data_IF_258475565483
#
_entry.id   IF_258475565483
#
_cell.length_a   1.000
_cell.length_b   1.000
_cell.length_c   1.000
_cell.angle_alpha   90.00
_cell.angle_beta   90.00
_cell.angle_gamma   90.00
#
_symmetry.space_group_name_H-M   'P 1'
#
loop_
_entity.id
_entity.type
_entity.pdbx_description
1 polymer ?
#
# COMPACT_ATOMS: atom_id res chain seq x y z
N UNK A 1 -2.87 -12.90 -20.17
CA UNK A 1 -2.42 -14.17 -19.91
C UNK A 1 -0.88 -13.45 -20.46
N UNK A 2 0.03 -12.86 -19.19
CA UNK A 2 1.38 -12.46 -19.33
C UNK A 2 1.95 -13.74 -18.69
N UNK A 3 2.38 -14.50 -19.55
CA UNK A 3 3.43 -15.60 -19.27
C UNK A 3 4.56 -15.71 -18.42
N UNK A 4 4.74 -16.14 -17.46
CA UNK A 4 6.06 -15.92 -16.50
C UNK A 4 7.28 -16.45 -17.18
N UNK A 5 7.33 -17.70 -18.04
CA UNK A 5 8.56 -17.94 -19.14
C UNK A 5 8.74 -16.91 -19.68
N UNK A 6 7.74 -16.27 -20.43
CA UNK A 6 7.68 -15.18 -21.38
C UNK A 6 8.54 -14.11 -20.77
N UNK A 7 8.01 -13.43 -19.36
CA UNK A 7 8.54 -12.47 -18.91
C UNK A 7 9.97 -12.95 -18.78
N UNK A 8 10.66 -14.09 -17.95
CA UNK A 8 11.75 -14.48 -17.69
C UNK A 8 12.89 -14.53 -19.27
N UNK A 9 12.44 -14.71 -20.28
CA UNK A 9 12.77 -14.96 -21.38
C UNK A 9 13.23 -13.03 -21.89
N UNK A 10 12.27 -12.69 -21.55
CA UNK A 10 11.96 -10.86 -22.22
C UNK A 10 13.23 -10.25 -21.08
N UNK A 11 13.15 -10.88 -19.89
CA UNK A 11 14.14 -9.84 -18.53
C UNK A 11 15.54 -10.62 -19.31
N UNK A 12 15.86 -12.18 -19.37
CA UNK A 12 17.25 -12.18 -19.97
C UNK A 12 17.47 -12.09 -21.32
N UNK A 13 16.78 -11.44 -22.43
CA UNK A 13 16.99 -10.58 -23.31
C UNK A 13 16.96 -9.02 -23.07
N UNK A 14 17.27 -8.58 -22.20
CA UNK A 14 17.27 -7.18 -21.78
C UNK A 14 18.61 -7.13 -21.15
N UNK A 15 19.40 -8.41 -20.93
CA UNK A 15 20.75 -8.99 -20.82
C UNK A 15 21.72 -8.70 -22.14
N UNK A 16 21.23 -9.21 -23.59
CA UNK A 16 21.99 -9.59 -24.42
C UNK A 16 21.44 -8.22 -25.85
N UNK A 17 19.80 -7.77 -25.44
CA UNK A 17 19.92 -7.43 -26.49
C UNK A 17 20.19 -5.46 -26.82
N UNK A 18 20.18 -5.20 -28.13
CA UNK A 18 20.45 -3.93 -28.61
C UNK A 18 19.71 -2.78 -28.11
N UNK A 19 20.51 -1.82 -27.79
CA UNK A 19 19.68 -0.59 -27.37
C UNK A 19 18.15 -0.19 -27.47
N UNK A 20 18.39 -0.14 -28.74
CA UNK A 20 16.91 -0.06 -29.41
C UNK A 20 15.48 -1.18 -29.02
N UNK A 21 16.46 -2.49 -28.60
CA UNK A 21 15.22 -3.49 -28.22
C UNK A 21 14.42 -3.38 -26.99
N UNK A 22 15.84 -2.81 -26.24
CA UNK A 22 15.67 -2.68 -24.88
C UNK A 22 14.78 -1.83 -24.94
N UNK A 23 14.90 -0.13 -25.44
CA UNK A 23 14.17 1.10 -24.91
C UNK A 23 12.59 0.16 -25.45
N UNK A 24 12.34 -0.08 -27.35
CA UNK A 24 11.10 -0.56 -27.37
C UNK A 24 10.11 -1.51 -25.98
N UNK A 25 10.97 -2.31 -25.39
CA UNK A 25 10.23 -3.21 -24.26
C UNK A 25 10.43 -2.50 -23.16
N UNK A 26 11.15 -1.92 -22.92
CA UNK A 26 10.85 -0.57 -21.56
C UNK A 26 9.32 0.09 -21.70
N UNK A 27 9.74 0.87 -23.27
CA UNK A 27 8.28 1.68 -23.70
C UNK A 27 6.55 1.01 -23.84
N UNK A 28 6.84 -0.35 -23.92
CA UNK A 28 5.34 -1.54 -23.69
C UNK A 28 5.48 -1.49 -22.69
N UNK A 29 6.62 -1.87 -21.60
CA UNK A 29 5.94 -2.30 -20.11
C UNK A 29 5.05 -1.01 -19.49
N UNK A 30 6.63 -0.10 -19.74
CA UNK A 30 5.43 1.07 -19.24
C UNK A 30 4.25 1.42 -19.99
N UNK A 31 3.54 1.35 -20.81
CA UNK A 31 2.38 2.03 -21.44
C UNK A 31 1.35 1.08 -21.09
N UNK A 32 1.37 -0.17 -20.77
CA UNK A 32 1.06 -1.35 -20.12
C UNK A 32 0.76 -1.48 -18.84
N UNK A 33 1.42 -1.13 -18.27
CA UNK A 33 2.26 -1.54 -16.44
C UNK A 33 0.65 -1.65 -16.07
N UNK A 34 -0.67 -0.42 -15.99
CA UNK A 34 -1.79 -0.58 -14.89
C UNK A 34 -2.09 -2.08 -15.36
N UNK A 35 -2.51 -2.68 -17.12
CA UNK A 35 -3.00 -3.36 -17.39
C UNK A 35 -2.57 -4.70 -17.60
N UNK A 36 -1.04 -4.67 -16.94
CA UNK A 36 -0.10 -5.91 -16.32
C UNK A 36 -0.39 -5.98 -14.76
N UNK A 37 -0.42 -4.88 -14.44
CA UNK A 37 -0.90 -4.99 -12.69
C UNK A 37 -2.24 -5.72 -12.30
N UNK A 38 -3.00 -5.18 -13.16
CA UNK A 38 -4.51 -6.01 -13.10
C UNK A 38 -4.55 -7.41 -13.61
N UNK A 39 -3.97 -7.97 -14.41
CA UNK A 39 -3.49 -9.50 -14.92
C UNK A 39 -3.05 -10.67 -14.25
N UNK A 40 -4.33 -11.94 -13.89
CA UNK A 40 -3.84 -12.43 -12.86
C UNK A 40 -2.32 -12.99 -13.06
N UNK A 41 -1.49 -12.79 -14.47
CA UNK A 41 -0.11 -13.63 -14.40
C UNK A 41 0.95 -12.24 -14.54
N UNK A 42 -0.13 -11.38 -14.97
CA UNK A 42 0.92 -9.92 -15.27
C UNK A 42 1.85 -8.84 -14.08
N UNK A 43 0.78 -9.27 -12.75
CA UNK A 43 1.09 -8.52 -11.59
C UNK A 43 2.30 -9.13 -11.56
N UNK A 44 2.74 -10.77 -11.27
CA UNK A 44 3.67 -11.50 -10.80
C UNK A 44 4.87 -10.69 -11.48
N UNK A 45 4.52 -10.77 -13.07
CA UNK A 45 5.72 -10.23 -14.30
C UNK A 45 6.34 -9.13 -13.60
N UNK A 46 5.17 -7.94 -13.08
CA UNK A 46 5.49 -6.38 -13.50
C UNK A 46 6.28 -5.98 -11.61
N UNK A 47 5.77 -7.00 -11.05
CA UNK A 47 6.73 -7.01 -9.85
C UNK A 47 8.09 -7.41 -9.76
N UNK A 48 8.58 -8.72 -10.57
CA UNK A 48 9.64 -9.36 -11.20
C UNK A 48 10.36 -8.07 -12.11
N UNK A 49 9.68 -7.35 -13.12
CA UNK A 49 10.26 -6.43 -13.72
C UNK A 49 11.10 -5.44 -12.85
N UNK A 50 10.36 -5.10 -11.54
CA UNK A 50 10.75 -3.95 -10.73
C UNK A 50 11.87 -4.19 -10.04
N UNK A 51 12.14 -5.03 -9.43
CA UNK A 51 13.55 -6.01 -9.20
C UNK A 51 14.50 -6.35 -9.94
N UNK A 52 14.13 -6.97 -11.30
CA UNK A 52 15.39 -7.20 -11.94
C UNK A 52 15.70 -5.36 -12.70
N UNK A 53 14.83 -4.26 -12.70
CA UNK A 53 15.33 -3.41 -13.33
C UNK A 53 16.24 -2.47 -12.44
N UNK A 54 15.87 -2.93 -11.27
CA UNK A 54 16.99 -2.62 -9.94
C UNK A 54 18.57 -3.12 -10.44
N UNK A 55 18.35 -4.45 -10.46
CA UNK A 55 19.57 -5.55 -10.07
C UNK A 55 19.99 -5.20 -11.66
N UNK A 56 19.69 -4.84 -12.63
CA UNK A 56 20.44 -4.48 -14.26
C UNK A 56 20.70 -2.98 -14.26
N UNK A 57 20.80 -2.03 -13.12
CA UNK A 57 20.71 -0.47 -13.22
C UNK A 57 20.28 0.09 -14.05
N UNK A 58 18.72 -0.26 -14.06
CA UNK A 58 17.79 0.47 -14.91
C UNK A 58 16.75 1.17 -14.03
N UNK A 59 17.44 1.88 -13.36
CA UNK A 59 16.66 2.83 -12.47
C UNK A 59 15.61 4.16 -13.16
N UNK A 60 16.41 4.55 -13.86
CA UNK A 60 15.68 5.34 -14.97
C UNK A 60 13.98 5.00 -15.11
N UNK A 61 13.91 3.81 -15.79
CA UNK A 61 12.89 3.30 -15.91
C UNK A 61 11.81 2.39 -14.94
N UNK A 62 12.83 1.92 -13.82
CA UNK A 62 12.26 1.72 -12.68
C UNK A 62 11.41 2.44 -11.76
N UNK A 63 12.27 3.96 -11.74
CA UNK A 63 11.43 4.26 -11.37
C UNK A 63 10.13 5.63 -11.63
N UNK A 64 10.06 5.48 -13.30
CA UNK A 64 9.06 5.64 -14.08
C UNK A 64 7.66 4.47 -13.99
N UNK A 65 8.05 3.50 -13.82
CA UNK A 65 7.18 2.16 -13.52
C UNK A 65 6.67 2.50 -12.36
N UNK A 66 7.91 2.88 -11.11
CA UNK A 66 7.13 2.47 -9.75
C UNK A 66 6.12 4.58 -9.85
N UNK A 67 6.24 5.36 -10.34
CA UNK A 67 5.51 6.28 -10.59
C UNK A 67 3.99 6.28 -11.39
N UNK A 68 4.05 5.43 -12.24
CA UNK A 68 2.79 4.60 -12.67
C UNK A 68 2.14 3.88 -11.65
N UNK A 69 2.91 3.01 -11.34
CA UNK A 69 2.28 2.70 -10.39
C UNK A 69 1.18 3.30 -8.80
N UNK A 70 1.90 4.11 -8.22
CA UNK A 70 1.93 5.05 -7.42
C UNK A 70 0.91 6.10 -7.83
N UNK A 71 0.95 6.61 -9.17
CA UNK A 71 -0.44 7.31 -9.46
C UNK A 71 -1.87 6.32 -9.27
N UNK A 72 -1.92 4.93 -9.74
CA UNK A 72 -2.68 4.23 -9.97
C UNK A 72 -2.96 3.88 -8.28
N UNK A 73 -2.38 3.80 -7.38
CA UNK A 73 -2.52 3.23 -6.02
C UNK A 73 -3.92 3.10 -6.02
N UNK A 74 -4.89 4.21 -5.70
CA UNK A 74 -5.97 4.10 -5.23
C UNK A 74 -6.96 3.08 -6.27
N UNK A 75 -6.75 2.86 -7.65
CA UNK A 75 -7.34 1.79 -8.13
C UNK A 75 -7.11 0.34 -8.20
N UNK A 76 -5.85 0.47 -7.91
CA UNK A 76 -5.04 -0.79 -7.70
C UNK A 76 -5.34 -1.41 -6.83
N UNK A 77 -5.77 -0.62 -5.51
CA UNK A 77 -5.80 -1.29 -4.16
C UNK A 77 -7.12 -1.81 -3.89
N UNK A 78 -8.29 -1.79 -5.20
CA UNK A 78 -9.29 -2.75 -4.80
C UNK A 78 -8.89 -3.79 -6.11
N UNK A 79 -8.18 -3.77 -6.76
CA UNK A 79 -8.14 -4.91 -7.81
C UNK A 79 -7.32 -5.72 -7.41
N UNK A 80 -8.16 -7.03 -7.50
CA UNK A 80 -7.58 -8.28 -6.60
C UNK A 80 -6.04 -8.60 -6.91
N UNK A 81 -5.34 -7.93 -8.29
CA UNK A 81 -4.46 -8.62 -8.59
C UNK A 81 -2.88 -6.97 -7.98
N UNK A 82 -3.77 -6.40 -9.03
CA UNK A 82 -2.98 -4.71 -8.18
C UNK A 82 -2.67 -4.24 -7.08
N UNK A 83 -3.61 -4.84 -6.05
CA UNK A 83 -3.29 -4.37 -4.43
C UNK A 83 -2.10 -5.40 -3.80
N UNK A 84 -1.79 -6.12 -4.73
CA UNK A 84 0.24 -7.08 -4.43
C UNK A 84 0.82 -6.23 -5.38
N UNK A 85 0.18 -5.22 -6.26
CA UNK A 85 1.74 -4.58 -7.17
C UNK A 85 2.09 -3.32 -6.03
N UNK A 86 1.16 -2.64 -5.66
CA UNK A 86 0.96 -1.63 -4.91
C UNK A 86 1.91 -1.74 -3.44
N UNK A 87 1.64 -2.91 -2.87
CA UNK A 87 1.89 -3.69 -1.33
C UNK A 87 3.34 -3.78 -1.57
N UNK A 88 3.98 -4.61 -2.89
CA UNK A 88 5.44 -4.67 -3.35
C UNK A 88 6.33 -3.64 -3.19
N UNK A 89 5.50 -2.38 -3.72
CA UNK A 89 5.88 -1.10 -4.17
C UNK A 89 6.07 -0.44 -3.01
N UNK A 90 5.49 -0.36 -1.73
CA UNK A 90 5.94 -0.10 -0.42
C UNK A 90 7.01 -0.79 -0.11
N UNK A 91 6.81 -1.89 -0.29
CA UNK A 91 7.92 -3.11 0.48
C UNK A 91 9.52 -2.65 0.18
N UNK A 92 9.22 -2.05 -1.15
CA UNK A 92 10.74 -1.66 -1.82
C UNK A 92 11.26 -0.83 -0.96
N UNK A 93 10.48 -0.01 -0.16
CA UNK A 93 10.67 1.52 1.04
C UNK A 93 11.46 2.39 0.05
N UNK A 94 11.00 2.84 -1.08
CA UNK A 94 11.98 3.95 -1.55
C UNK A 94 10.92 4.96 -1.29
N UNK A 95 11.37 6.16 -0.68
CA UNK A 95 11.03 7.39 -0.03
C UNK A 95 10.10 7.96 -1.26
N UNK A 96 10.43 8.05 -2.23
CA UNK A 96 9.73 8.73 -3.18
C UNK A 96 8.52 8.01 -4.13
N UNK A 97 8.43 6.59 -4.03
CA UNK A 97 7.23 6.49 -4.18
C UNK A 97 6.55 5.99 -2.98
N UNK A 98 6.84 5.95 -1.82
CA UNK A 98 6.00 5.52 -0.46
C UNK A 98 4.99 7.03 -0.85
N UNK A 99 5.81 7.86 -0.73
CA UNK A 99 5.36 9.54 -0.69
C UNK A 99 4.08 9.60 -1.97
N UNK A 100 4.63 9.08 -3.30
CA UNK A 100 4.02 9.29 -4.40
C UNK A 100 2.04 8.46 -4.06
N UNK A 101 2.94 6.85 -3.44
CA UNK A 101 1.40 6.52 -3.02
C UNK A 101 1.03 6.80 -1.88
N UNK A 102 1.30 7.39 -0.97
CA UNK A 102 1.07 8.25 0.11
C UNK A 102 -0.35 9.44 -0.35
N UNK A 103 0.52 10.10 -1.26
CA UNK A 103 -0.24 11.11 -1.90
C UNK A 103 -1.87 11.02 -2.53
N UNK A 104 -1.48 9.93 -3.64
CA UNK A 104 -2.68 9.09 -4.26
C UNK A 104 -3.42 8.55 -3.88
N UNK A 105 -3.41 7.92 -2.31
CA UNK A 105 -4.06 7.55 -1.47
C UNK A 105 -4.73 8.12 0.07
N UNK A 106 -4.29 9.68 -0.18
CA UNK A 106 -4.91 10.55 1.16
C UNK A 106 -6.38 11.19 0.83
N UNK A 107 -6.69 10.78 2.00
CA UNK A 107 -8.40 10.98 1.68
C UNK A 107 -9.25 9.86 1.78
N UNK A 108 -8.41 8.91 1.21
CA UNK A 108 -9.35 7.41 1.01
C UNK A 108 -8.78 6.13 1.84
N UNK A 109 -7.87 6.27 2.48
CA UNK A 109 -7.20 5.27 3.70
C UNK A 109 -8.72 5.06 4.44
N UNK A 110 -9.40 5.19 4.91
CA UNK A 110 -10.53 4.76 5.91
C UNK A 110 -11.38 4.26 5.24
N UNK A 111 -11.67 4.40 3.56
CA UNK A 111 -12.78 4.13 3.20
C UNK A 111 -12.14 2.53 2.87
N UNK A 112 -10.52 2.83 2.19
CA UNK A 112 -9.88 1.39 1.85
C UNK A 112 -9.92 0.48 2.98
N UNK A 113 -9.75 0.63 4.39
CA UNK A 113 -9.31 -0.19 5.54
C UNK A 113 -10.86 -0.73 5.46
N UNK A 114 -11.97 -0.69 5.30
CA UNK A 114 -13.12 -1.29 4.95
C UNK A 114 -13.22 -3.02 4.24
N UNK A 115 -12.20 -2.75 3.08
CA UNK A 115 -11.89 -3.76 2.20
C UNK A 115 -10.79 -4.39 2.70
N UNK A 116 -11.07 -5.88 2.40
CA UNK A 116 -10.02 -6.89 2.17
C UNK A 116 -8.91 -5.99 1.52
N UNK A 117 -8.58 -6.06 0.28
CA UNK A 117 -7.43 -5.42 -0.43
C UNK A 117 -7.36 -4.43 0.12
N UNK A 118 -7.92 -3.46 0.12
CA UNK A 118 -7.23 -1.99 0.38
C UNK A 118 -6.82 -1.73 2.03
N UNK A 119 -7.16 -2.73 2.64
CA UNK A 119 -6.70 -2.85 4.63
C UNK A 119 -5.59 -3.52 4.15
N UNK A 120 -4.91 -4.43 3.41
CA UNK A 120 -3.53 -4.81 3.70
C UNK A 120 -2.44 -3.37 2.80
N UNK A 121 -3.38 -2.43 1.87
CA UNK A 121 -2.14 -1.91 1.37
C UNK A 121 -2.85 -0.36 2.44
N UNK A 122 -3.06 -0.09 3.24
CA UNK A 122 -3.50 0.52 4.17
C UNK A 122 -2.54 -0.01 5.62
N UNK A 123 -2.82 -1.28 5.51
CA UNK A 123 -1.52 -1.59 6.98
C UNK A 123 0.06 -1.55 6.54
N UNK A 124 0.38 -1.42 5.06
CA UNK A 124 1.74 -0.83 4.42
C UNK A 124 2.17 0.25 4.52
N UNK A 125 1.33 1.42 4.01
CA UNK A 125 1.50 2.56 4.75
C UNK A 125 1.46 2.89 5.92
N UNK A 126 1.17 2.08 6.98
CA UNK A 126 1.47 2.14 8.20
C UNK A 126 2.64 1.86 8.82
N UNK A 127 3.06 0.89 8.01
CA UNK A 127 4.69 0.59 8.17
C UNK A 127 5.95 1.45 7.88
N UNK A 128 5.42 2.64 7.07
CA UNK A 128 6.18 3.63 7.06
C UNK A 128 6.05 4.96 7.80
N UNK A 129 7.37 5.38 7.81
CA UNK A 129 7.14 6.94 8.43
C UNK A 129 6.44 8.10 7.95
N UNK A 130 6.79 8.03 6.77
CA UNK A 130 5.93 9.27 5.97
C UNK A 130 4.49 9.04 5.32
N UNK A 131 4.15 8.04 5.49
CA UNK A 131 2.66 7.16 4.66
C UNK A 131 1.83 7.18 6.76
N UNK A 132 2.22 6.92 7.60
CA UNK A 132 1.88 6.31 8.72
C UNK A 132 1.57 7.66 9.38
N UNK A 133 1.13 8.14 9.55
CA UNK A 133 1.06 9.82 9.91
C UNK A 133 -0.03 10.27 9.17
N UNK A 134 0.07 10.27 7.60
CA UNK A 134 -1.24 10.76 6.80
C UNK A 134 -2.25 9.50 7.08
N UNK A 135 -2.39 8.49 7.11
CA UNK A 135 -3.39 7.56 7.96
C UNK A 135 -4.20 7.78 9.33
N UNK A 136 -3.38 7.85 9.52
CA UNK A 136 -3.88 8.28 11.45
C UNK A 136 -4.51 9.91 11.28
N UNK A 137 -3.90 10.63 10.55
CA UNK A 137 -4.71 11.79 10.53
C UNK A 137 -5.80 11.71 10.06
N UNK A 138 -5.90 11.07 8.72
CA UNK A 138 -7.46 11.06 8.21
C UNK A 138 -8.24 10.26 8.93
N UNK A 139 -7.98 9.29 9.84
CA UNK A 139 -8.77 8.79 10.49
C UNK A 139 -9.22 9.47 12.20
N UNK A 140 -8.10 10.68 12.41
CA UNK A 140 -8.44 11.50 13.42
C UNK A 140 -9.52 12.49 12.44
N UNK A 141 -9.58 13.06 11.24
CA UNK A 141 -10.48 13.72 10.18
C UNK A 141 -12.10 12.78 10.65
N UNK A 142 -12.29 11.38 10.69
CA UNK A 142 -13.62 10.65 10.67
C UNK A 142 -14.23 11.09 11.82
N UNK A 143 -15.78 10.83 11.82
CA UNK A 143 -16.38 10.92 13.55
C UNK A 143 -16.30 9.75 14.49
N UNK A 144 -16.22 9.66 15.32
CA UNK A 144 -15.65 8.59 16.34
C UNK A 144 -16.53 7.64 16.53
N UNK A 145 -18.15 7.68 15.94
CA UNK A 145 -18.38 6.56 15.74
C UNK A 145 -18.30 5.71 14.72
N UNK A 146 -17.69 6.33 13.09
CA UNK A 146 -17.34 5.72 11.89
C UNK A 146 -16.07 4.54 12.40
N UNK A 147 -14.92 5.51 13.34
CA UNK A 147 -13.76 5.06 13.93
C UNK A 147 -14.18 3.70 14.75
N UNK A 148 -15.39 3.64 14.90
CA UNK A 148 -15.62 2.98 16.37
C UNK A 148 -16.12 1.43 15.08
N UNK A 149 -16.68 1.85 14.11
CA UNK A 149 -17.86 0.72 12.62
C UNK A 149 -16.37 -0.16 12.11
N UNK A 150 -15.30 0.89 12.09
CA UNK A 150 -14.52 0.43 11.27
C UNK A 150 -13.32 -0.59 12.01
N UNK A 151 -13.19 0.04 13.56
CA UNK A 151 -12.45 -0.97 14.64
C UNK A 151 -13.57 -2.52 14.68
N UNK A 152 -14.73 -2.50 14.79
CA UNK A 152 -15.36 -3.46 14.71
C UNK A 152 -15.49 -4.58 12.88
N UNK A 153 -15.25 -3.44 12.09
CA UNK A 153 -15.18 -4.17 11.25
C UNK A 153 -14.41 -5.22 10.83
N UNK A 154 -14.39 -6.77 10.00
CA UNK A 154 -13.66 -7.35 9.45
C UNK A 154 -12.36 -7.13 8.92
N UNK A 155 -11.89 -6.06 8.56
CA UNK A 155 -10.71 -5.77 7.77
C UNK A 155 -10.50 -4.90 9.06
N UNK A 156 -10.98 -3.73 8.57
CA UNK A 156 -10.53 -2.48 9.76
C UNK A 156 -10.28 -2.33 10.65
N UNK A 157 -10.47 -3.70 11.58
CA UNK A 157 -9.61 -4.15 12.91
C UNK A 157 -8.76 -4.29 12.73
N UNK A 158 -8.16 -4.74 11.87
CA UNK A 158 -6.28 -5.09 11.50
C UNK A 158 -5.41 -3.69 11.94
N UNK A 159 -6.43 -2.85 10.86
CA UNK A 159 -6.17 -1.72 10.36
C UNK A 159 -5.60 -0.71 11.53
N UNK A 160 -6.83 -0.68 12.47
CA UNK A 160 -7.06 0.47 13.68
C UNK A 160 -6.03 -0.40 14.87
N UNK A 161 -6.27 -1.50 14.97
CA UNK A 161 -5.42 -2.37 15.62
C UNK A 161 -3.45 -1.29 15.55
N UNK A 162 -3.60 -1.91 14.21
CA UNK A 162 -1.96 -1.46 13.57
C UNK A 162 -1.92 -0.68 14.09
N UNK A 163 -2.45 0.67 13.50
CA UNK A 163 -2.51 2.60 13.70
C UNK A 163 -2.35 2.13 15.25
N UNK A 164 -3.03 1.98 16.20
CA UNK A 164 -2.47 2.03 17.93
C UNK A 164 -1.21 1.76 17.85
N UNK A 165 -1.20 0.57 17.65
CA UNK A 165 0.15 0.03 17.61
C UNK A 165 1.61 0.59 17.15
N UNK A 166 2.13 0.98 16.21
CA UNK A 166 2.34 1.92 15.32
C UNK A 166 2.52 3.06 16.18
N UNK A 167 2.15 3.80 16.31
CA UNK A 167 2.02 5.07 16.52
C UNK A 167 2.22 5.29 17.96
N UNK A 168 2.12 4.57 18.91
CA UNK A 168 2.60 4.14 20.63
C UNK A 168 3.60 3.93 20.59
N UNK A 169 4.73 3.41 19.44
CA UNK A 169 5.88 3.40 18.97
C UNK A 169 6.96 4.63 18.56
N UNK A 170 6.14 5.12 17.68
CA UNK A 170 6.72 6.36 16.89
C UNK A 170 6.50 7.72 17.27
N UNK A 171 5.31 7.35 17.08
CA UNK A 171 4.22 9.33 17.73
C UNK A 171 3.14 9.28 18.97
N UNK A 172 3.95 9.52 19.76
CA UNK A 172 3.00 9.50 20.97
C UNK A 172 1.67 10.46 21.24
N UNK A 173 2.02 11.55 20.50
CA UNK A 173 1.32 12.33 20.26
C UNK A 173 -0.80 11.69 19.20
N UNK A 174 0.27 11.67 18.22
CA UNK A 174 -1.25 11.03 17.17
C UNK A 174 -1.39 9.81 18.16
N UNK A 175 -0.89 9.08 18.92
CA UNK A 175 -1.16 7.48 19.27
C UNK A 175 -2.31 8.66 20.49
N UNK A 176 -2.23 9.26 21.27
CA UNK A 176 -3.39 9.61 22.46
C UNK A 176 -4.16 10.24 21.71
N UNK A 177 -4.09 10.83 20.68
CA UNK A 177 -5.23 11.46 19.68
C UNK A 177 -5.94 10.45 19.01
N UNK A 178 -5.93 9.73 18.62
CA UNK A 178 -6.22 7.74 18.49
C UNK A 178 -6.67 7.50 19.96
N UNK A 179 -6.30 7.27 20.86
CA UNK A 179 -7.00 6.47 21.76
C UNK A 179 -8.29 7.81 22.48
N UNK A 180 -7.86 8.92 22.84
CA UNK A 180 -9.17 10.10 22.91
C UNK A 180 -10.40 9.80 21.99
N UNK A 181 -9.98 9.75 21.30
CA UNK A 181 -11.10 9.54 19.97
C UNK A 181 -11.86 8.29 20.11
N UNK A 182 -11.17 7.27 20.43
CA UNK A 182 -12.03 5.88 20.73
C UNK A 182 -12.84 5.89 22.35
N UNK A 183 -12.17 6.67 23.30
CA UNK A 183 -12.34 6.59 24.63
C UNK A 183 -14.44 7.23 24.54
N UNK A 184 -14.60 8.02 24.20
CA UNK A 184 -16.00 7.76 24.74
C UNK A 184 -16.81 6.79 23.45
N UNK A 185 -16.20 6.19 23.34
CA UNK A 185 -16.93 4.51 22.76
C UNK A 185 -17.18 3.25 23.43
N UNK A 186 -15.91 3.30 24.01
CA UNK A 186 -15.16 2.70 24.80
C UNK A 186 -15.54 0.66 24.61
N UNK A 187 -17.34 1.36 25.34
CA UNK A 187 -18.27 0.35 25.77
C UNK A 187 -18.62 -0.07 24.71
N UNK A 188 -18.64 0.19 23.39
CA UNK A 188 -19.18 -0.59 22.38
C UNK A 188 -17.62 -1.14 21.52
N UNK A 189 -16.71 -0.90 22.12
CA UNK A 189 -15.75 -2.24 21.93
C UNK A 189 -15.36 -2.97 22.97
N UNK A 190 -16.34 -3.55 23.92
CA UNK A 190 -15.87 -4.28 24.85
C UNK A 190 -16.01 -5.85 24.17
N UNK A 191 -15.30 -6.41 24.44
CA UNK A 191 -14.86 -7.75 24.31
C UNK A 191 -14.34 -7.81 22.54
N UNK A 192 -13.82 -6.99 22.02
CA UNK A 192 -13.04 -7.30 21.03
C UNK A 192 -11.52 -6.26 21.60
N UNK A 193 -10.54 -6.88 20.54
CA UNK A 193 -9.07 -6.84 21.05
C UNK A 193 -9.15 -5.25 21.17
N UNK A 194 -9.05 -4.48 20.98
CA UNK A 194 -9.11 -2.59 20.44
C UNK A 194 -9.70 -2.45 21.80
N UNK A 195 -10.72 -3.24 22.43
CA UNK A 195 -11.19 -2.10 23.68
C UNK A 195 -10.33 -2.72 24.72
N UNK A 196 -10.31 -3.72 24.74
CA UNK A 196 -9.07 -4.35 25.65
C UNK A 196 -7.85 -3.91 26.18
N UNK A 197 -7.67 -3.48 25.13
CA UNK A 197 -6.42 -2.53 25.10
C UNK A 197 -6.27 -1.18 25.55
N UNK A 198 -7.46 -0.35 24.80
CA UNK A 198 -7.70 0.70 25.54
C UNK A 198 -8.29 0.52 26.97
N UNK A 199 -8.80 0.24 27.15
CA UNK A 199 -9.19 0.00 28.80
C UNK A 199 -8.25 -0.31 29.40
N UNK A 200 -6.86 -0.45 29.26
CA UNK A 200 -5.42 -0.95 29.92
C UNK A 200 -4.85 0.19 30.09
N UNK A 201 -5.29 1.25 29.50
CA UNK A 201 -4.51 2.97 29.36
C UNK A 201 -4.89 3.55 30.23
N UNK A 202 -6.26 3.05 30.75
CA UNK A 202 -7.30 4.10 31.90
C UNK A 202 -6.98 3.44 32.80
#
# INVERSE_FOLDING_TARGET
MADLHASRVAMQGMRVFSQAKKAAMYDYVLHHAVNLACDRGGYTVLKQIINDWCALGHFFYRDQLLYIVALNAFRLSYDPHGNYVVQHALRLNDLRCTQNVSVSLSGHCFGLSFTKLGSYVVGKLLDTEEAGEVVVGEFLWCYGESLVQLARSEFGSFVVWKALRVMQERNGDLFWRLVNKFMPFIQLLRGHRIGTFLDSLC
#
